data_IF_819419952897
#
_entry.id   IF_819419952897
#
_cell.length_a   1.000
_cell.length_b   1.000
_cell.length_c   1.000
_cell.angle_alpha   90.00
_cell.angle_beta   90.00
_cell.angle_gamma   90.00
#
_symmetry.space_group_name_H-M   'P 1'
#
loop_
_entity.id
_entity.type
_entity.pdbx_description
1 polymer ?
#
# COMPACT_ATOMS: atom_id res chain seq x y z
N UNK A 1 -7.30 16.59 3.58
CA UNK A 1 -8.78 16.96 3.22
C UNK A 1 -8.27 18.09 2.85
N UNK A 2 -8.63 18.84 1.40
CA UNK A 2 -8.82 19.81 0.57
C UNK A 2 -8.91 20.94 1.74
N UNK A 3 -9.74 21.28 2.77
CA UNK A 3 -9.70 22.60 3.32
C UNK A 3 -8.26 22.63 4.42
N UNK A 4 -7.69 21.92 4.68
CA UNK A 4 -6.22 21.20 5.82
C UNK A 4 -4.88 21.76 4.44
N UNK A 5 -5.17 20.82 3.67
CA UNK A 5 -4.08 21.41 2.25
C UNK A 5 -4.36 23.22 1.84
N UNK A 6 -5.43 23.68 1.72
CA UNK A 6 -5.59 25.15 1.61
C UNK A 6 -5.61 26.12 2.56
N UNK A 7 -5.70 25.61 3.88
CA UNK A 7 -4.73 26.24 5.34
C UNK A 7 -3.67 26.48 5.50
N UNK A 8 -2.94 25.26 5.11
CA UNK A 8 -1.54 25.25 5.16
C UNK A 8 -1.05 26.15 3.70
N UNK A 9 -1.08 25.97 2.64
CA UNK A 9 -1.01 26.54 1.46
C UNK A 9 -1.06 28.12 1.57
N UNK A 10 -2.40 28.78 2.09
CA UNK A 10 -2.76 30.17 2.39
C UNK A 10 -2.22 30.57 3.42
N UNK A 11 -2.14 29.81 4.62
CA UNK A 11 -1.34 30.75 5.93
C UNK A 11 -0.03 30.05 6.22
N UNK A 12 0.52 29.32 5.46
CA UNK A 12 1.85 28.99 5.18
C UNK A 12 2.42 28.45 6.92
N UNK A 13 1.77 27.87 7.53
CA UNK A 13 1.58 27.52 8.96
C UNK A 13 2.23 26.34 8.81
N UNK A 14 3.48 25.71 10.33
CA UNK A 14 3.36 24.25 10.00
C UNK A 14 2.59 23.16 10.52
N UNK A 15 2.23 22.04 10.19
CA UNK A 15 1.52 21.02 10.88
C UNK A 15 2.55 19.95 11.50
N UNK A 16 1.74 19.94 12.80
CA UNK A 16 2.40 19.22 13.71
C UNK A 16 2.70 17.67 13.39
N UNK A 17 3.66 16.96 13.76
CA UNK A 17 3.51 15.63 13.08
C UNK A 17 2.03 14.66 13.63
N UNK A 18 1.56 15.10 15.04
CA UNK A 18 0.47 14.52 15.53
C UNK A 18 -0.82 14.83 14.48
N UNK A 19 -0.96 16.02 13.65
CA UNK A 19 -1.81 16.81 13.41
C UNK A 19 -1.84 15.76 11.36
N UNK A 20 -0.26 15.68 11.65
CA UNK A 20 -0.14 15.31 10.06
C UNK A 20 -0.97 13.88 9.77
N UNK A 21 -0.48 13.00 11.30
CA UNK A 21 -1.01 11.50 11.40
C UNK A 21 -2.37 11.81 11.48
N UNK A 22 -3.26 12.42 12.03
CA UNK A 22 -4.65 12.84 12.05
C UNK A 22 -4.91 13.19 10.66
N UNK A 23 -4.64 13.62 10.20
CA UNK A 23 -4.82 14.28 9.06
C UNK A 23 -5.10 13.01 8.08
N UNK A 24 -4.42 12.21 8.06
CA UNK A 24 -3.93 10.84 6.87
C UNK A 24 -2.88 11.29 5.98
N UNK A 25 -1.71 12.32 6.36
CA UNK A 25 -0.60 12.73 5.31
C UNK A 25 0.79 11.64 5.76
N UNK A 26 0.93 10.91 7.31
CA UNK A 26 1.46 10.24 7.64
C UNK A 26 0.92 9.38 8.17
N UNK A 27 1.52 7.88 8.31
CA UNK A 27 0.65 6.25 8.69
C UNK A 27 0.83 6.83 10.08
N UNK A 28 2.50 6.70 10.48
CA UNK A 28 2.34 6.58 11.98
C UNK A 28 3.74 7.81 12.77
N UNK A 29 3.36 8.35 13.80
CA UNK A 29 4.14 9.23 14.57
C UNK A 29 4.66 8.09 15.88
N UNK A 30 5.87 8.48 16.20
CA UNK A 30 6.73 7.67 17.27
C UNK A 30 7.95 8.30 17.46
N UNK A 31 8.42 8.29 18.69
CA UNK A 31 9.64 9.17 19.18
C UNK A 31 11.03 8.59 17.78
N UNK A 32 11.63 9.76 17.95
CA UNK A 32 12.75 9.90 16.83
C UNK A 32 13.79 8.52 16.97
N UNK A 33 13.75 8.16 18.47
CA UNK A 33 15.07 6.84 18.53
C UNK A 33 14.10 5.80 17.62
N UNK A 34 12.11 5.63 17.50
CA UNK A 34 12.10 4.17 17.60
C UNK A 34 11.38 4.64 15.71
N UNK A 35 11.68 5.68 15.42
CA UNK A 35 11.55 5.72 13.65
C UNK A 35 12.02 4.68 12.73
N UNK A 36 13.28 4.11 12.94
CA UNK A 36 13.83 3.39 11.93
C UNK A 36 12.96 1.69 12.40
N UNK A 37 12.83 1.62 13.29
CA UNK A 37 12.21 0.42 13.96
C UNK A 37 10.96 0.45 13.75
N UNK A 38 10.15 1.55 13.68
CA UNK A 38 9.02 1.13 13.28
C UNK A 38 8.98 1.19 11.47
N UNK A 39 9.83 2.19 10.67
CA UNK A 39 9.77 1.51 9.53
C UNK A 39 10.40 0.53 8.84
N UNK A 40 11.07 -0.45 9.32
CA UNK A 40 11.19 -1.66 9.44
C UNK A 40 9.99 -2.68 9.78
N UNK A 41 9.52 -2.56 10.65
CA UNK A 41 8.48 -3.27 11.02
C UNK A 41 7.40 -2.78 9.97
N UNK A 42 7.10 -1.85 9.24
CA UNK A 42 6.18 -1.92 8.37
C UNK A 42 6.82 -2.33 7.08
N UNK A 43 7.78 -2.34 6.59
CA UNK A 43 8.51 -2.90 5.34
C UNK A 43 8.30 -4.49 5.29
N UNK A 44 8.22 -4.91 6.55
CA UNK A 44 8.32 -6.82 7.03
C UNK A 44 7.01 -6.50 6.66
N UNK A 45 6.14 -6.22 7.37
CA UNK A 45 4.58 -6.65 7.09
C UNK A 45 4.46 -6.39 5.22
N UNK A 46 4.81 -5.18 4.43
CA UNK A 46 4.89 -5.60 3.24
C UNK A 46 5.66 -6.47 2.61
N UNK A 47 6.55 -7.23 2.62
CA UNK A 47 7.52 -8.06 2.32
C UNK A 47 7.11 -9.40 2.54
N UNK A 48 6.13 -9.31 3.56
CA UNK A 48 5.11 -10.88 3.71
C UNK A 48 4.57 -11.02 2.70
N UNK A 49 4.11 -10.29 1.44
CA UNK A 49 2.67 -10.38 0.16
C UNK A 49 3.30 -10.76 -0.96
N UNK A 50 2.80 -11.40 -2.04
CA UNK A 50 3.46 -11.73 -2.80
C UNK A 50 4.09 -9.92 -3.60
N UNK A 51 4.81 -10.20 -4.28
CA UNK A 51 6.14 -9.14 -4.62
C UNK A 51 5.19 -8.62 -6.00
N UNK A 52 4.81 -9.49 -6.80
CA UNK A 52 3.80 -9.40 -7.85
C UNK A 52 2.54 -8.64 -7.76
N UNK A 53 1.45 -9.05 -6.85
CA UNK A 53 0.65 -8.54 -6.41
C UNK A 53 1.03 -7.38 -5.19
N UNK A 54 1.78 -6.85 -5.01
CA UNK A 54 2.64 -5.80 -4.36
C UNK A 54 2.57 -4.51 -5.16
N UNK A 55 3.37 -4.80 -6.52
CA UNK A 55 3.61 -4.04 -7.40
C UNK A 55 2.27 -3.67 -8.31
N UNK A 56 1.34 -4.63 -8.45
CA UNK A 56 -0.33 -4.98 -9.29
C UNK A 56 -0.85 -3.76 -8.44
N UNK A 57 -1.06 -3.74 -7.17
CA UNK A 57 -1.91 -2.78 -6.03
C UNK A 57 -1.17 -1.67 -6.12
N UNK A 58 -0.07 -1.04 -6.22
CA UNK A 58 0.94 -0.07 -6.01
C UNK A 58 0.13 0.96 -7.36
N UNK A 59 0.32 -0.28 -8.80
CA UNK A 59 -0.06 0.49 -9.54
C UNK A 59 -1.60 1.01 -10.15
N UNK A 60 -2.34 0.05 -9.66
CA UNK A 60 -3.55 0.18 -9.38
C UNK A 60 -4.07 1.36 -8.91
N UNK A 61 -3.33 1.46 -7.61
CA UNK A 61 -3.85 2.69 -6.52
C UNK A 61 -3.24 4.14 -7.53
N UNK A 62 -2.33 3.89 -7.47
CA UNK A 62 -1.43 5.20 -8.30
C UNK A 62 -2.66 6.08 -9.69
N UNK A 63 -2.48 4.71 -10.68
CA UNK A 63 -3.35 4.88 -11.71
C UNK A 63 -4.52 5.23 -11.64
N UNK A 64 -5.36 4.45 -10.57
CA UNK A 64 -6.86 4.09 -10.12
C UNK A 64 -7.29 5.90 -10.25
N UNK A 65 -6.94 6.69 -9.36
CA UNK A 65 -7.21 8.01 -8.88
C UNK A 65 -7.33 8.98 -9.72
N UNK A 66 -7.02 8.55 -11.14
CA UNK A 66 -7.14 9.14 -12.28
C UNK A 66 -7.64 9.52 -13.19
N UNK A 67 -8.51 8.17 -13.26
CA UNK A 67 -9.20 7.74 -14.70
C UNK A 67 -10.59 7.35 -14.31
N UNK A 68 -11.84 7.32 -15.20
CA UNK A 68 -12.96 7.06 -15.13
C UNK A 68 -13.22 5.34 -13.90
N UNK A 69 -13.90 5.52 -13.19
CA UNK A 69 -14.23 4.41 -12.60
C UNK A 69 -14.55 2.79 -13.06
N UNK A 70 -15.12 3.07 -14.41
CA UNK A 70 -15.09 1.52 -15.04
C UNK A 70 -13.88 0.98 -15.60
N UNK A 71 -13.17 2.45 -16.48
CA UNK A 71 -11.71 2.22 -17.22
C UNK A 71 -10.64 1.18 -15.67
N UNK A 72 -10.48 2.07 -14.19
CA UNK A 72 -10.03 1.74 -13.37
C UNK A 72 -10.49 -0.11 -12.49
N UNK A 73 -11.58 -0.26 -13.10
CA UNK A 73 -12.69 -1.97 -12.83
C UNK A 73 -11.69 -2.90 -14.02
N UNK A 74 -11.88 -2.40 -15.28
CA UNK A 74 -11.30 -3.06 -15.96
C UNK A 74 -9.48 -3.34 -16.11
N UNK A 75 -8.72 -2.19 -15.57
CA UNK A 75 -6.97 -2.36 -15.63
C UNK A 75 -7.29 -3.07 -14.23
N UNK A 76 -8.20 -3.19 -13.15
CA UNK A 76 -7.72 -4.00 -12.31
C UNK A 76 -8.26 -5.75 -13.15
N UNK A 77 -9.19 -5.95 -13.09
CA UNK A 77 -9.17 -7.48 -14.09
C UNK A 77 -8.45 -7.71 -14.84
N UNK A 78 -7.98 -6.69 -16.16
CA UNK A 78 -6.48 -7.12 -16.55
C UNK A 78 -5.30 -7.39 -16.09
N UNK A 79 -4.95 -6.88 -14.87
CA UNK A 79 -3.86 -7.17 -13.99
C UNK A 79 -3.93 -8.47 -13.12
N UNK A 80 -5.00 -8.53 -12.46
CA UNK A 80 -5.56 -9.74 -12.05
C UNK A 80 -5.86 -10.88 -12.30
N UNK A 81 -5.85 -10.86 -14.23
CA UNK A 81 -6.22 -12.25 -14.98
C UNK A 81 -4.63 -12.46 -15.04
N UNK A 82 -3.31 -11.63 -15.21
CA UNK A 82 -2.01 -12.08 -15.34
C UNK A 82 -1.93 -12.39 -14.35
N UNK A 83 -1.53 -12.04 -13.25
CA UNK A 83 -1.55 -12.48 -11.64
C UNK A 83 -1.96 -13.77 -10.92
N UNK A 84 -3.00 -14.33 -11.68
CA UNK A 84 -3.96 -15.87 -11.53
C UNK A 84 -2.60 -16.74 -11.96
N UNK A 85 -2.44 -16.67 -13.11
CA UNK A 85 -1.41 -17.60 -13.61
C UNK A 85 -0.32 -17.52 -13.02
N UNK A 86 0.11 -16.66 -12.32
CA UNK A 86 1.20 -16.91 -11.15
C UNK A 86 1.86 -18.17 -10.49
N UNK A 87 2.93 -18.42 -9.93
CA UNK A 87 3.26 -19.18 -9.32
C UNK A 87 2.59 -18.69 -7.60
N UNK A 88 3.27 -17.48 -7.56
CA UNK A 88 2.86 -16.70 -6.14
C UNK A 88 1.05 -16.85 -5.79
N UNK A 89 0.45 -16.66 -6.99
CA UNK A 89 -0.75 -16.97 -6.81
C UNK A 89 -1.54 -18.24 -6.65
N UNK A 90 -0.82 -19.32 -6.72
CA UNK A 90 -0.81 -20.77 -6.19
C UNK A 90 -0.78 -20.73 -4.56
N UNK A 91 0.37 -20.49 -5.03
CA UNK A 91 1.61 -20.27 -3.31
C UNK A 91 0.69 -19.62 -2.42
N UNK A 92 -0.17 -18.78 -2.68
CA UNK A 92 -1.02 -18.30 -1.32
C UNK A 92 -1.96 -19.20 -0.71
N UNK A 93 -2.83 -19.57 -1.24
CA UNK A 93 -4.27 -20.48 -0.95
C UNK A 93 -3.68 -21.76 -0.55
N UNK A 94 -2.39 -22.36 -1.51
CA UNK A 94 -2.03 -23.42 -0.47
C UNK A 94 -1.38 -23.55 0.46
N UNK A 95 -0.31 -22.30 0.72
CA UNK A 95 0.16 -22.04 2.14
C UNK A 95 -1.04 -21.70 3.39
N UNK A 96 -1.90 -21.02 2.82
CA UNK A 96 -3.51 -20.42 3.89
C UNK A 96 -4.40 -22.47 4.32
N UNK A 97 -3.86 -22.88 2.84
CA UNK A 97 -5.21 -24.77 3.68
C UNK A 97 -3.81 -25.22 4.68
N UNK A 98 -2.67 -25.09 4.11
CA UNK A 98 -1.59 -25.97 4.87
C UNK A 98 -1.59 -25.54 6.29
N UNK A 99 -1.86 -24.20 6.33
CA UNK A 99 -1.52 -23.82 7.50
C UNK A 99 -0.09 -23.40 7.93
N UNK A 100 0.92 -23.02 7.13
CA UNK A 100 1.93 -22.58 6.93
C UNK A 100 2.22 -20.97 6.18
N UNK A 101 3.07 -20.49 6.51
CA UNK A 101 3.34 -19.33 6.20
C UNK A 101 3.80 -19.46 4.63
N UNK A 102 3.45 -18.74 3.41
CA UNK A 102 3.86 -18.31 2.35
C UNK A 102 5.22 -18.51 1.91
N UNK A 103 5.64 -18.93 0.44
CA UNK A 103 6.73 -18.88 0.32
C UNK A 103 6.48 -18.08 -1.63
N UNK A 104 6.61 -16.74 -1.55
CA UNK A 104 6.73 -16.39 -2.73
C UNK A 104 8.05 -15.91 -3.24
N UNK A 105 7.91 -15.81 -4.71
CA UNK A 105 9.35 -15.97 -5.30
C UNK A 105 8.90 -14.75 -6.25
N UNK A 106 8.06 -14.39 -6.41
CA UNK A 106 7.59 -13.34 -7.76
C UNK A 106 7.77 -13.82 -8.86
N UNK A 107 7.56 -14.58 -9.52
CA UNK A 107 7.16 -15.78 -10.46
C UNK A 107 5.34 -16.43 -10.72
#
# INVERSE_FOLDING_TARGET
PYPIAMWMLLSGEMLSAQDAQQHGLVNNVVPLGELMAEAERMADVICQNGPLAMRAIKELAVRGQYMPFEFGVRLEQAIGQVLRDTDDAKEGPKAFAEKRKPNFTGR
#
